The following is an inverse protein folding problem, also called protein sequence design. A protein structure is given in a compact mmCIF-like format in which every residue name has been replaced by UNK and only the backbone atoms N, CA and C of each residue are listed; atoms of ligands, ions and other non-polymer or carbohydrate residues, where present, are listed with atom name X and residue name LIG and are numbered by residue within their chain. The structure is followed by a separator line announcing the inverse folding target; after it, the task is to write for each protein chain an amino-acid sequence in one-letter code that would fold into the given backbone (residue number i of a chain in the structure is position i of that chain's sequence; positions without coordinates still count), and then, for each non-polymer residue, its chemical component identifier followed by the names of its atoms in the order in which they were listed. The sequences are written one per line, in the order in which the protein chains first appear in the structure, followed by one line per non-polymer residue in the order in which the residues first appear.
data_IF_636557408139
#
_entry.id   IF_636557408139
#
_cell.length_a   1.000
_cell.length_b   1.000
_cell.length_c   1.000
_cell.angle_alpha   90.00
_cell.angle_beta   90.00
_cell.angle_gamma   90.00
#
_symmetry.space_group_name_H-M   'P 1'
#
loop_
_entity.id
_entity.type
_entity.pdbx_description
1 polymer ?
#
# COMPACT_ATOMS: atom_id res chain seq x y z
N UNK A 1 -2.54 3.98 -23.29
CA UNK A 1 -1.49 3.08 -21.91
C UNK A 1 -3.23 2.73 -21.30
N UNK A 2 -3.96 1.44 -21.76
CA UNK A 2 -5.05 0.83 -20.94
C UNK A 2 -5.27 -0.67 -21.43
N UNK A 3 -3.49 -0.99 -22.11
CA UNK A 3 -3.51 -2.79 -22.00
C UNK A 3 -3.70 -3.57 -20.59
N UNK A 4 -4.50 -4.07 -20.41
CA UNK A 4 -4.69 -5.03 -19.20
C UNK A 4 -5.47 -4.77 -18.23
N UNK A 5 -6.65 -3.57 -18.11
CA UNK A 5 -7.48 -3.50 -17.04
C UNK A 5 -8.95 -2.84 -17.93
N UNK A 6 -9.91 -3.29 -17.06
CA UNK A 6 -11.04 -3.45 -17.49
C UNK A 6 -11.72 -2.72 -16.46
N UNK A 7 -12.16 -0.84 -16.33
CA UNK A 7 -13.18 -0.25 -15.35
C UNK A 7 -14.22 -0.21 -15.88
N UNK A 8 -15.70 -0.50 -14.98
CA UNK A 8 -16.69 -0.20 -15.60
C UNK A 8 -17.33 0.35 -13.78
N UNK A 9 -18.47 1.37 -14.09
CA UNK A 9 -19.22 2.06 -12.85
C UNK A 9 -20.50 1.12 -12.77
N UNK A 10 -21.01 1.09 -11.73
CA UNK A 10 -21.81 0.29 -10.74
C UNK A 10 -22.79 1.36 -9.81
N UNK A 11 -23.97 1.82 -9.93
CA UNK A 11 -24.20 2.65 -8.78
C UNK A 11 -23.10 3.85 -8.31
N UNK A 12 -22.58 4.29 -8.90
CA UNK A 12 -21.28 5.45 -8.49
C UNK A 12 -20.21 4.59 -8.44
N UNK A 13 -20.17 3.41 -7.90
CA UNK A 13 -18.43 2.86 -7.50
C UNK A 13 -17.57 2.00 -8.67
N UNK A 14 -16.68 2.50 -8.85
CA UNK A 14 -15.57 1.87 -9.66
C UNK A 14 -15.41 0.71 -9.39
N UNK A 15 -15.70 -0.38 -10.39
CA UNK A 15 -14.81 -1.74 -10.16
C UNK A 15 -13.73 -1.50 -11.65
N UNK A 16 -12.46 -2.56 -11.02
CA UNK A 16 -11.55 -2.47 -11.83
C UNK A 16 -10.90 -3.40 -12.12
N UNK A 17 -10.92 -4.48 -12.69
CA UNK A 17 -9.94 -6.09 -13.38
C UNK A 17 -8.66 -5.29 -13.65
N UNK A 18 -7.69 -5.56 -13.41
CA UNK A 18 -6.31 -5.39 -13.18
C UNK A 18 -5.84 -6.72 -13.64
N UNK A 19 -5.11 -6.83 -14.86
CA UNK A 19 -4.29 -7.69 -15.19
C UNK A 19 -2.66 -7.15 -14.26
N UNK A 20 -2.52 -8.21 -13.01
CA UNK A 20 -1.73 -7.98 -12.26
C UNK A 20 -0.70 -9.17 -12.47
N UNK A 21 0.79 -8.77 -13.02
CA UNK A 21 1.68 -10.00 -14.16
C UNK A 21 1.96 -10.24 -12.62
N UNK A 22 2.15 -10.66 -11.40
CA UNK A 22 2.78 -11.33 -10.31
C UNK A 22 2.16 -12.06 -9.66
N UNK A 23 2.20 -13.25 -9.38
CA UNK A 23 1.10 -14.31 -8.81
C UNK A 23 1.09 -13.96 -7.32
N UNK A 24 0.10 -13.64 -6.97
CA UNK A 24 -0.50 -13.34 -5.65
C UNK A 24 -1.26 -14.78 -5.22
N UNK A 25 -1.17 -14.71 -4.03
CA UNK A 25 -1.99 -16.02 -3.13
C UNK A 25 -2.57 -14.99 -2.23
N UNK A 26 -4.18 -15.48 -2.75
CA UNK A 26 -5.59 -15.14 -1.99
C UNK A 26 -6.29 -16.36 -1.07
N UNK A 27 -5.00 -16.02 0.53
CA UNK A 27 -5.01 -16.91 1.67
C UNK A 27 -6.61 -16.54 2.41
N UNK A 28 -7.22 -15.49 2.71
CA UNK A 28 -8.09 -15.16 3.04
C UNK A 28 -9.40 -15.19 2.15
N UNK A 29 -10.59 -15.34 2.88
CA UNK A 29 -11.62 -15.22 2.57
C UNK A 29 -12.81 -14.19 3.63
N UNK A 30 -12.96 -12.89 2.78
CA UNK A 30 -14.11 -12.13 2.64
C UNK A 30 -15.30 -12.70 2.98
N UNK A 31 -16.44 -12.47 3.53
CA UNK A 31 -17.67 -13.06 4.15
C UNK A 31 -17.95 -14.50 3.43
N UNK A 32 -16.89 -15.67 3.02
CA UNK A 32 -16.99 -16.95 1.86
C UNK A 32 -17.17 -15.90 0.43
N UNK A 33 -17.41 -14.76 0.27
CA UNK A 33 -17.70 -14.26 -1.30
C UNK A 33 -16.80 -14.59 -2.04
N UNK A 34 -15.49 -13.17 -1.67
CA UNK A 34 -14.19 -13.19 -2.66
C UNK A 34 -13.20 -13.68 -1.70
N UNK A 35 -12.07 -13.96 -2.03
CA UNK A 35 -10.80 -14.31 -1.86
C UNK A 35 -10.09 -12.90 -1.86
N UNK A 36 -9.06 -12.90 -0.99
CA UNK A 36 -7.73 -11.59 -0.91
C UNK A 36 -6.62 -12.07 -0.31
N UNK A 37 -5.72 -11.25 -0.64
CA UNK A 37 -4.64 -11.62 0.50
C UNK A 37 -4.35 -11.26 1.21
N UNK A 38 -3.71 -11.75 2.34
CA UNK A 38 -3.16 -11.50 3.50
C UNK A 38 -2.84 -10.11 4.02
N UNK A 39 -2.60 -9.23 4.91
CA UNK A 39 -2.53 -8.73 5.46
C UNK A 39 -0.87 -8.02 4.62
N UNK A 40 0.14 -8.91 5.35
CA UNK A 40 1.59 -8.66 4.99
C UNK A 40 1.58 -8.93 3.40
N UNK A 41 1.28 -9.42 2.61
CA UNK A 41 0.82 -9.66 1.22
C UNK A 41 0.53 -7.86 0.36
N UNK A 42 -0.93 -7.70 1.05
CA UNK A 42 -1.61 -6.33 0.96
C UNK A 42 -0.54 -5.31 1.37
N UNK A 43 0.21 -5.13 2.53
CA UNK A 43 1.57 -3.83 2.66
C UNK A 43 2.77 -4.20 1.71
N UNK A 44 3.13 -5.52 0.84
CA UNK A 44 3.76 -5.63 0.18
C UNK A 44 3.37 -5.07 -1.32
N UNK A 45 2.25 -5.54 -1.14
CA UNK A 45 1.33 -4.52 -2.98
C UNK A 45 1.38 -3.14 -2.61
N UNK A 46 1.03 -2.41 -1.43
CA UNK A 46 1.44 -1.03 -1.44
C UNK A 46 2.51 -0.28 -1.30
N UNK A 47 4.34 -0.91 -0.71
CA UNK A 47 5.38 -0.88 -0.78
C UNK A 47 5.24 -0.67 -2.27
N UNK A 48 5.13 -1.67 -2.89
CA UNK A 48 5.82 -1.62 -4.74
C UNK A 48 4.66 -1.03 -5.19
N UNK A 49 3.31 -0.43 -4.79
CA UNK A 49 2.76 0.82 -5.89
C UNK A 49 3.70 2.29 -5.49
N UNK A 50 3.91 2.35 -4.44
CA UNK A 50 4.22 3.85 -3.73
C UNK A 50 4.90 4.45 -4.66
N UNK A 51 5.73 4.01 -5.38
CA UNK A 51 7.21 4.47 -6.02
C UNK A 51 6.59 4.45 -7.36
N UNK A 52 5.33 4.13 -7.56
CA UNK A 52 4.06 4.54 -9.27
C UNK A 52 3.22 5.46 -9.39
N UNK A 53 2.68 5.40 -7.89
CA UNK A 53 1.37 6.44 -7.22
C UNK A 53 1.63 6.53 -5.66
N UNK A 54 2.07 7.77 -5.88
CA UNK A 54 2.52 8.57 -4.34
C UNK A 54 1.47 9.36 -4.30
N UNK A 55 0.29 8.75 -3.40
CA UNK A 55 -1.22 9.33 -3.16
C UNK A 55 -1.15 9.09 -1.71
N UNK A 56 -1.30 10.07 -0.79
CA UNK A 56 -1.36 10.43 0.88
C UNK A 56 -1.98 9.32 1.70
N UNK A 57 -2.72 8.63 0.74
CA UNK A 57 -3.65 7.40 1.78
C UNK A 57 -3.07 5.89 2.00
N UNK A 58 -1.92 6.08 0.76
CA UNK A 58 -1.35 4.64 0.60
C UNK A 58 0.27 4.83 1.69
N UNK A 59 0.72 6.02 2.10
CA UNK A 59 1.26 6.35 3.38
C UNK A 59 0.80 6.09 4.55
N UNK A 60 -1.07 6.48 4.71
CA UNK A 60 -1.37 6.40 5.65
C UNK A 60 -2.27 5.02 6.30
N UNK A 61 -2.09 4.52 4.99
CA UNK A 61 -2.30 2.51 5.05
C UNK A 61 -0.64 1.99 5.51
N UNK A 62 0.06 2.25 5.49
CA UNK A 62 1.60 1.62 5.58
C UNK A 62 1.45 2.37 7.03
N UNK A 63 1.00 3.06 7.66
CA UNK A 63 1.43 4.09 8.78
C UNK A 63 0.81 2.58 9.69
N UNK A 64 -0.75 2.51 9.34
CA UNK A 64 -1.57 1.74 10.37
C UNK A 64 -0.77 0.02 10.30
N UNK A 65 -0.26 -0.24 9.51
CA UNK A 65 0.17 -1.71 9.14
C UNK A 65 1.86 -1.55 10.01
N UNK A 66 2.31 -0.41 9.49
CA UNK A 66 3.90 -0.59 10.36
C UNK A 66 3.69 -0.85 12.24
N UNK A 67 2.67 0.50 12.74
CA UNK A 67 2.77 0.70 13.62
C UNK A 67 1.94 -0.70 14.46
N UNK A 68 1.01 -1.55 13.86
CA UNK A 68 0.28 -2.35 14.46
C UNK A 68 0.32 -3.85 14.69
N UNK A 69 1.24 -4.25 13.29
CA UNK A 69 1.36 -5.61 12.27
C UNK A 69 2.30 -5.85 12.17
N UNK A 70 3.36 -5.11 11.33
CA UNK A 70 4.40 -5.53 10.52
C UNK A 70 5.55 -4.49 10.25
N UNK A 71 7.27 -5.06 11.24
CA UNK A 71 7.91 -4.13 10.47
C UNK A 71 8.47 -4.01 8.98
N UNK A 72 8.74 -2.97 8.84
CA UNK A 72 9.82 -2.85 7.53
C UNK A 72 10.31 -3.56 6.95
N UNK A 73 11.10 -4.41 7.56
CA UNK A 73 11.94 -5.46 6.95
C UNK A 73 10.95 -6.44 6.76
N UNK A 74 10.27 -7.36 7.70
CA UNK A 74 9.20 -8.19 6.83
C UNK A 74 8.43 -7.99 5.60
N UNK A 75 7.87 -6.20 5.62
CA UNK A 75 7.13 -6.47 4.53
C UNK A 75 8.22 -6.22 3.07
N UNK A 76 9.57 -5.86 3.21
CA UNK A 76 10.62 -5.92 2.50
C UNK A 76 10.86 -6.96 1.97
N UNK A 77 10.92 -8.34 3.07
CA UNK A 77 11.12 -9.49 2.89
C UNK A 77 10.00 -9.99 2.12
N UNK A 78 8.53 -9.39 1.67
CA UNK A 78 7.64 -10.23 1.19
C UNK A 78 7.13 -9.67 0.26
N UNK A 79 7.64 -8.44 -0.02
CA UNK A 79 7.60 -7.96 -1.15
C UNK A 79 9.12 -7.81 -2.49
N UNK A 80 10.47 -8.46 -1.66
CA UNK A 80 11.44 -9.16 -2.55
C UNK A 80 11.05 -10.84 -3.31
N UNK A 81 10.05 -11.45 -2.27
CA UNK A 81 9.49 -12.90 -2.04
C UNK A 81 8.73 -12.62 -3.53
N UNK A 82 7.26 -11.50 -3.51
CA UNK A 82 6.24 -11.20 -4.49
C UNK A 82 7.05 -10.67 -5.83
N UNK A 83 8.20 -9.95 -6.02
CA UNK A 83 8.01 -8.79 -7.04
C UNK A 83 9.53 -9.10 -7.26
N UNK A 84 10.51 -9.86 -6.57
CA UNK A 84 11.88 -10.12 -7.18
C UNK A 84 12.86 -9.17 -7.49
N UNK A 85 13.76 -9.30 -8.78
CA UNK A 85 13.95 -8.16 -9.58
C UNK A 85 13.37 -6.38 -9.83
N UNK A 86 12.19 -6.48 -9.64
CA UNK A 86 11.49 -5.46 -9.44
C UNK A 86 11.03 -5.02 -8.27
N UNK A 87 11.55 -5.35 -6.92
CA UNK A 87 11.65 -4.75 -5.99
C UNK A 87 12.93 -3.96 -5.42
N UNK A 88 13.01 -2.81 -5.25
CA UNK A 88 14.19 -2.02 -4.70
C UNK A 88 13.81 -1.34 -3.50
N UNK A 89 14.47 -1.97 -2.64
CA UNK A 89 14.18 -1.47 -0.81
C UNK A 89 15.07 -0.13 -0.45
N UNK A 90 15.89 -0.04 -1.18
CA UNK A 90 16.64 1.24 -1.28
C UNK A 90 15.84 2.45 -1.23
N UNK A 91 15.33 2.10 -2.04
CA UNK A 91 14.15 3.31 -3.12
C UNK A 91 12.93 3.41 -2.40
N UNK A 92 12.41 2.34 -1.36
CA UNK A 92 11.26 2.07 -0.56
C UNK A 92 11.47 3.42 0.61
N UNK A 93 12.52 3.07 1.74
CA UNK A 93 13.22 3.95 2.06
C UNK A 93 13.27 5.46 2.13
N UNK A 94 13.79 5.48 0.37
CA UNK A 94 14.08 7.01 0.02
C UNK A 94 11.78 7.57 0.09
N UNK A 95 11.70 6.49 -0.67
CA UNK A 95 10.18 7.34 -0.88
C UNK A 95 9.36 7.40 0.20
N UNK A 96 10.18 6.70 1.77
CA UNK A 96 9.38 6.86 3.42
C UNK A 96 9.73 7.87 3.77
N UNK A 97 10.95 8.68 3.68
CA UNK A 97 11.26 9.90 3.86
C UNK A 97 10.92 11.14 2.93
N UNK A 98 10.36 11.16 2.07
CA UNK A 98 10.27 12.27 0.73
C UNK A 98 9.07 11.88 0.39
N UNK A 99 8.00 13.41 0.88
CA UNK A 99 6.80 13.43 1.36
C UNK A 99 6.10 14.75 0.23
N UNK A 100 6.95 15.76 -0.66
CA UNK A 100 6.93 16.56 -1.16
C UNK A 100 6.33 16.21 -2.62
N UNK A 101 6.35 15.47 -3.41
CA UNK A 101 5.85 14.90 -4.15
C UNK A 101 4.66 14.26 -4.15
N UNK A 102 3.73 13.70 -3.30
CA UNK A 102 2.99 13.08 -2.45
C UNK A 102 1.35 14.17 -3.27
N UNK A 103 0.61 12.99 -3.95
CA UNK A 103 -0.82 13.43 -3.97
C UNK A 103 -1.56 13.79 -2.79
N UNK A 104 -2.19 15.21 -2.32
CA UNK A 104 -3.12 15.25 -1.19
C UNK A 104 -4.51 15.73 -1.48
N UNK A 105 -4.53 15.47 -2.81
CA UNK A 105 -6.09 15.87 -3.62
C UNK A 105 -7.19 15.04 -2.82
N UNK A 106 -7.10 13.96 -2.12
CA UNK A 106 -7.69 12.59 -1.94
C UNK A 106 -8.09 12.71 -0.23
N UNK A 107 -8.67 13.48 0.23
CA UNK A 107 -8.76 13.32 1.80
C UNK A 107 -9.15 11.98 2.05
N UNK A 108 -8.39 11.42 3.42
CA UNK A 108 -8.35 10.36 4.21
C UNK A 108 -9.56 10.61 5.19
N UNK A 109 -10.06 9.19 4.84
CA UNK A 109 -11.14 8.75 5.82
C UNK A 109 -10.80 8.01 6.65
N UNK A 110 -10.57 8.32 7.95
CA UNK A 110 -11.10 7.60 9.13
C UNK A 110 -11.73 6.67 9.79
N UNK A 111 -11.40 5.37 10.21
CA UNK A 111 -12.70 4.82 11.49
C UNK A 111 -12.20 5.86 12.25
N UNK A 112 -13.47 5.90 12.90
CA UNK A 112 -14.45 6.55 14.23
C UNK A 112 -13.06 6.54 15.34
N UNK A 113 -12.25 7.33 15.69
CA UNK A 113 -10.72 6.93 17.10
C UNK A 113 -9.68 6.63 16.66
N UNK A 114 -9.49 6.39 14.86
CA UNK A 114 -8.03 5.97 14.34
C UNK A 114 -7.55 7.26 13.69
N UNK A 115 -8.19 8.92 13.79
CA UNK A 115 -7.77 10.17 13.21
C UNK A 115 -6.23 10.05 14.03
N UNK A 116 -5.29 10.66 12.77
CA UNK A 116 -3.84 10.48 13.36
C UNK A 116 -3.63 11.88 12.92
N UNK A 117 -2.44 12.75 12.93
CA UNK A 117 -2.38 13.75 11.95
C UNK A 117 -0.99 13.97 11.35
N UNK A 118 -1.45 14.00 10.31
CA UNK A 118 -0.45 14.19 8.95
C UNK A 118 1.32 14.09 9.53
N UNK A 119 1.36 14.88 10.48
CA UNK A 119 2.92 15.47 11.13
C UNK A 119 3.11 14.38 11.83
N UNK A 120 2.38 13.09 12.69
CA UNK A 120 2.72 12.17 13.46
C UNK A 120 3.21 11.24 12.80
N UNK A 121 2.38 10.68 11.34
CA UNK A 121 2.64 9.78 10.45
C UNK A 121 3.57 9.34 9.30
N UNK A 122 4.40 11.60 9.11
CA UNK A 122 5.31 11.72 8.82
C UNK A 122 6.59 11.09 9.48
N UNK A 123 6.24 11.94 11.02
CA UNK A 123 7.49 11.70 11.56
C UNK A 123 7.92 10.06 11.73
N UNK A 124 6.93 9.11 12.10
CA UNK A 124 7.08 7.89 12.23
C UNK A 124 7.21 6.92 10.78
N UNK A 125 6.97 7.67 10.02
CA UNK A 125 7.35 7.35 7.80
C UNK A 125 9.22 7.16 8.43
N UNK A 126 9.17 8.33 8.48
CA UNK A 126 10.43 9.21 8.31
C UNK A 126 11.50 7.80 9.23
N UNK A 127 11.03 8.14 10.32
CA UNK A 127 11.82 7.08 11.31
C UNK A 127 12.04 5.73 11.03
N UNK A 128 11.29 4.88 10.99
CA UNK A 128 11.23 3.88 9.99
C UNK A 128 11.75 3.54 8.72
N UNK A 129 12.02 4.34 8.20
CA UNK A 129 12.93 4.69 6.93
C UNK A 129 14.67 3.71 7.48
N UNK A 130 14.92 4.55 8.42
CA UNK A 130 16.53 5.02 9.16
C UNK A 130 16.78 3.53 9.79
N UNK A 131 15.58 3.00 10.10
CA UNK A 131 16.43 1.70 10.87
C UNK A 131 16.13 0.42 9.49
#
# INVERSE_FOLDING_TARGET
DEDGQYTLIINKTYFTFFYYPFKIEFSEKFDDIIKMPDLLTLAAMKVHALGRRAKWKDYVDLYFIMRDFYSLDEINKKAKELFGNEFNEKLIREQLNYFDDIDYSQKVVYKKGFEVSDKTIKKALTEWSLE
#
